data_IF_126917764573
#
_entry.id   IF_126917764573
#
_cell.length_a   1.000
_cell.length_b   1.000
_cell.length_c   1.000
_cell.angle_alpha   90.00
_cell.angle_beta   90.00
_cell.angle_gamma   90.00
#
_symmetry.space_group_name_H-M   'P 1'
#
loop_
_entity.id
_entity.type
_entity.pdbx_description
1 polymer ?
#
# COMPACT_ATOMS: atom_id res chain seq x y z
N UNK A 1 -9.29 14.55 -1.23
CA UNK A 1 -8.47 14.74 -1.97
C UNK A 1 -7.19 13.75 -1.95
N UNK A 2 -7.34 13.03 -2.77
CA UNK A 2 -5.97 11.81 -2.79
C UNK A 2 -4.93 12.49 -3.64
N UNK A 3 -4.05 13.25 -3.02
CA UNK A 3 -3.00 13.54 -3.97
C UNK A 3 -2.04 12.60 -4.44
N UNK A 4 -1.97 11.55 -3.51
CA UNK A 4 -0.87 10.77 -3.69
C UNK A 4 -1.35 9.86 -4.67
N UNK A 5 -2.56 9.22 -4.69
CA UNK A 5 -3.46 8.32 -5.63
C UNK A 5 -2.78 8.69 -6.79
N UNK A 6 -2.57 9.79 -7.34
CA UNK A 6 -1.64 10.05 -8.51
C UNK A 6 -0.63 9.72 -9.14
N UNK A 7 0.13 9.46 -8.22
CA UNK A 7 1.73 8.88 -8.62
C UNK A 7 1.22 7.79 -8.42
N UNK A 8 0.02 6.70 -7.96
CA UNK A 8 0.10 5.00 -8.53
C UNK A 8 0.06 5.16 -9.83
N UNK A 9 0.62 4.01 -10.78
CA UNK A 9 0.60 4.06 -12.22
C UNK A 9 0.59 2.53 -12.52
N UNK A 10 0.20 1.91 -13.49
CA UNK A 10 -0.21 0.42 -13.99
C UNK A 10 0.08 0.53 -15.01
N UNK A 11 0.88 -0.83 -15.14
CA UNK A 11 1.56 -1.63 -16.66
C UNK A 11 0.18 -2.62 -16.78
N UNK A 12 0.17 -2.35 -18.48
CA UNK A 12 -0.75 -3.26 -19.43
C UNK A 12 0.06 -4.84 -19.34
N UNK A 13 -0.91 -5.71 -18.99
CA UNK A 13 0.06 -7.15 -19.09
C UNK A 13 -0.57 -7.80 -20.74
N UNK A 14 0.14 -8.52 -21.11
CA UNK A 14 0.09 -8.85 -22.88
C UNK A 14 -1.04 -9.58 -22.64
N UNK A 15 -0.77 -10.99 -22.06
CA UNK A 15 -1.76 -12.04 -22.03
C UNK A 15 -2.73 -11.71 -21.32
N UNK A 16 -3.77 -11.47 -21.57
CA UNK A 16 -4.93 -11.05 -20.96
C UNK A 16 -5.69 -12.58 -21.24
N UNK A 17 -5.63 -13.77 -21.36
CA UNK A 17 -5.99 -14.81 -21.84
C UNK A 17 -6.43 -15.78 -20.06
N UNK A 18 -5.02 -15.29 -19.65
CA UNK A 18 -4.67 -15.97 -18.06
C UNK A 18 -4.69 -15.11 -16.91
N UNK A 19 -4.84 -15.51 -15.75
CA UNK A 19 -4.88 -14.78 -14.37
C UNK A 19 -3.14 -14.93 -14.31
N UNK A 20 -2.76 -14.01 -13.03
CA UNK A 20 -1.61 -14.28 -12.30
C UNK A 20 -2.06 -13.75 -11.03
N UNK A 21 -1.73 -14.13 -9.87
CA UNK A 21 -1.89 -13.69 -8.87
C UNK A 21 -0.50 -13.06 -8.10
N UNK A 22 -0.85 -11.62 -7.53
CA UNK A 22 0.71 -11.09 -7.27
C UNK A 22 0.31 -11.08 -5.90
N UNK A 23 1.56 -10.42 -5.38
CA UNK A 23 1.90 -10.05 -3.59
C UNK A 23 2.87 -9.26 -3.94
N UNK A 24 2.95 -7.35 -3.58
CA UNK A 24 4.12 -6.62 -3.59
C UNK A 24 4.33 -6.49 -2.37
N UNK A 25 5.29 -6.46 -2.11
CA UNK A 25 5.90 -6.53 -0.40
C UNK A 25 7.23 -5.52 -0.29
N UNK A 26 6.73 -4.65 0.88
CA UNK A 26 7.00 -3.33 0.67
C UNK A 26 7.54 -3.06 2.23
N UNK A 27 8.93 -2.20 1.96
CA UNK A 27 9.24 -1.85 3.74
C UNK A 27 8.23 -0.67 3.73
N UNK A 28 7.56 -0.60 4.96
CA UNK A 28 7.28 0.98 5.62
C UNK A 28 7.81 1.68 5.64
N UNK A 29 8.15 2.83 5.35
CA UNK A 29 8.74 3.74 5.81
C UNK A 29 8.02 5.05 7.43
N UNK A 30 8.67 5.31 7.93
CA UNK A 30 8.30 6.24 9.33
C UNK A 30 7.26 7.04 8.58
N UNK A 31 5.77 7.18 8.52
CA UNK A 31 5.44 8.15 8.47
C UNK A 31 5.11 9.48 9.38
N UNK A 32 4.81 9.07 10.48
CA UNK A 32 4.27 10.29 11.47
C UNK A 32 5.55 10.87 12.11
N UNK A 33 5.74 12.41 11.91
CA UNK A 33 6.44 12.88 12.36
C UNK A 33 7.04 12.48 13.62
N UNK A 34 6.05 13.03 14.33
CA UNK A 34 6.16 12.74 15.85
C UNK A 34 6.38 11.56 16.34
N UNK A 35 5.50 10.24 16.24
CA UNK A 35 6.12 8.89 16.79
C UNK A 35 6.68 8.26 16.36
N UNK A 36 7.22 8.77 14.92
CA UNK A 36 8.45 8.15 14.02
C UNK A 36 8.00 6.65 13.74
N UNK A 37 6.67 6.36 13.70
CA UNK A 37 5.82 5.09 13.24
C UNK A 37 5.48 5.17 11.96
N UNK A 38 5.73 4.04 11.52
CA UNK A 38 5.76 2.46 11.86
C UNK A 38 7.18 2.79 12.01
N UNK A 39 7.85 2.19 12.66
CA UNK A 39 9.48 1.94 13.29
C UNK A 39 9.99 0.77 12.10
N UNK A 40 11.13 0.80 11.74
CA UNK A 40 12.02 0.09 10.58
C UNK A 40 11.42 -1.36 11.10
N UNK A 41 11.32 -1.93 9.83
CA UNK A 41 11.05 -3.27 10.10
C UNK A 41 9.76 -3.48 9.82
N UNK A 42 8.83 -2.41 9.96
CA UNK A 42 7.64 -2.68 9.33
C UNK A 42 7.32 -3.55 7.53
N UNK A 43 6.67 -3.92 7.59
CA UNK A 43 6.49 -3.78 5.88
C UNK A 43 4.84 -4.30 5.27
N UNK A 44 4.36 -3.89 4.29
CA UNK A 44 3.27 -3.42 3.83
C UNK A 44 3.29 -5.07 2.72
N UNK A 45 2.38 -6.04 2.46
CA UNK A 45 1.95 -6.52 1.26
C UNK A 45 0.49 -6.43 0.76
N UNK A 46 1.18 -6.51 -0.45
CA UNK A 46 -0.32 -6.09 -1.46
C UNK A 46 -0.76 -7.17 -2.46
N UNK A 47 -2.05 -7.84 -2.52
CA UNK A 47 -2.06 -8.76 -2.90
C UNK A 47 -3.09 -8.50 -4.22
N UNK A 48 -3.09 -9.22 -5.39
CA UNK A 48 -4.72 -9.03 -6.03
C UNK A 48 -4.15 -10.50 -7.37
N UNK A 49 -5.33 -10.18 -7.66
CA UNK A 49 -5.60 -11.38 -8.74
C UNK A 49 -5.37 -10.37 -10.15
N UNK A 50 -4.89 -10.37 -11.17
CA UNK A 50 -5.32 -9.85 -12.52
C UNK A 50 -5.36 -10.37 -13.95
N UNK A 51 -5.63 -10.00 -14.65
CA UNK A 51 -5.13 -10.44 -16.21
C UNK A 51 -4.99 -8.91 -16.91
N UNK A 52 -5.30 -8.46 -16.78
CA UNK A 52 -4.76 -6.94 -18.21
C UNK A 52 -4.17 -5.86 -17.49
N UNK A 53 -4.12 -6.09 -16.30
CA UNK A 53 -3.20 -4.84 -15.65
C UNK A 53 -2.05 -5.48 -14.42
N UNK A 54 -0.90 -4.52 -14.24
CA UNK A 54 -0.49 -4.73 -12.71
C UNK A 54 -0.39 -3.07 -12.51
N UNK A 55 0.09 -2.89 -10.87
CA UNK A 55 0.78 -1.57 -9.95
C UNK A 55 2.32 -1.88 -11.11
N UNK A 56 2.72 -0.85 -11.36
CA UNK A 56 3.80 -0.55 -11.80
C UNK A 56 4.89 -0.19 -10.72
N UNK A 57 5.72 -0.84 -10.37
CA UNK A 57 6.39 -1.22 -9.39
C UNK A 57 7.24 -0.21 -8.59
N UNK A 58 7.87 0.92 -9.47
CA UNK A 58 8.67 2.14 -9.28
C UNK A 58 7.33 2.90 -8.63
N UNK A 59 6.59 3.08 -9.39
CA UNK A 59 5.42 3.96 -8.85
C UNK A 59 4.84 4.21 -7.48
N UNK A 60 4.82 2.75 -7.46
CA UNK A 60 4.46 1.87 -6.00
C UNK A 60 5.14 2.33 -4.97
N UNK A 61 6.42 2.50 -5.08
CA UNK A 61 7.58 2.67 -4.32
C UNK A 61 7.53 3.95 -3.72
N UNK A 62 7.51 5.11 -4.72
CA UNK A 62 6.70 6.56 -4.52
C UNK A 62 6.09 6.74 -4.13
N UNK A 63 4.55 6.28 -4.25
CA UNK A 63 3.63 5.96 -3.58
C UNK A 63 3.27 5.58 -1.90
N UNK A 64 4.20 4.98 -2.03
CA UNK A 64 4.03 4.51 -0.47
C UNK A 64 5.43 5.53 0.36
N UNK A 65 6.39 5.95 -0.26
CA UNK A 65 6.95 7.35 0.23
C UNK A 65 6.00 8.33 0.74
N UNK A 66 5.44 8.51 -0.06
CA UNK A 66 4.33 9.84 0.04
C UNK A 66 3.83 10.21 1.06
N UNK A 67 4.03 9.06 1.88
CA UNK A 67 3.22 9.23 3.45
C UNK A 67 4.18 9.59 4.84
N UNK A 68 5.41 9.76 3.82
CA UNK A 68 6.68 10.26 4.80
C UNK A 68 6.11 11.66 4.93
N UNK A 69 6.11 11.83 6.54
CA UNK A 69 5.93 13.11 6.92
C UNK A 69 4.30 13.62 7.52
N UNK A 70 3.60 12.66 7.03
CA UNK A 70 2.31 12.10 7.43
C UNK A 70 1.12 12.88 6.59
N UNK A 71 0.18 12.92 6.50
CA UNK A 71 -0.86 13.32 5.65
C UNK A 71 -2.27 14.05 5.96
N UNK A 72 -2.88 14.71 5.64
CA UNK A 72 -3.71 15.73 6.31
C UNK A 72 -5.56 14.85 6.30
N UNK A 73 -5.43 13.96 5.38
CA UNK A 73 -6.87 12.88 5.61
C UNK A 73 -6.30 11.41 5.91
N UNK A 74 -5.16 11.36 6.88
CA UNK A 74 -4.46 9.75 6.99
C UNK A 74 -4.50 10.18 8.69
N UNK A 75 -5.19 9.77 9.69
CA UNK A 75 -4.97 10.15 11.22
C UNK A 75 -3.83 9.47 11.53
N UNK A 76 -4.06 7.79 11.13
CA UNK A 76 -3.62 6.42 12.15
C UNK A 76 -2.86 5.85 11.31
N UNK A 77 -2.32 4.81 12.15
CA UNK A 77 -2.04 3.26 10.86
C UNK A 77 -3.33 2.90 10.18
N UNK A 78 -4.31 2.69 10.85
CA UNK A 78 -5.28 2.19 10.45
C UNK A 78 -5.86 2.73 9.22
N UNK A 79 -6.43 4.04 9.14
CA UNK A 79 -6.69 4.72 8.00
C UNK A 79 -5.05 4.71 6.54
N UNK A 80 -3.88 4.57 6.91
CA UNK A 80 -2.79 4.75 5.89
C UNK A 80 -3.17 3.29 5.26
N UNK A 81 -3.64 2.31 6.00
CA UNK A 81 -3.46 1.76 4.96
C UNK A 81 -4.87 0.87 4.62
N UNK A 82 -6.26 1.39 5.23
CA UNK A 82 -7.51 1.36 4.20
C UNK A 82 -7.45 2.35 2.97
N UNK A 83 -6.55 3.38 3.13
CA UNK A 83 -6.22 4.28 1.98
C UNK A 83 -5.23 3.61 0.86
N UNK A 84 -4.47 2.96 1.23
CA UNK A 84 -3.62 2.45 0.50
C UNK A 84 -4.34 1.28 -0.80
N UNK A 85 -5.47 0.33 0.82
CA UNK A 85 -6.02 -0.34 -0.12
C UNK A 85 -6.81 0.23 -0.85
N UNK A 86 -8.06 1.11 -0.71
CA UNK A 86 -8.78 2.07 -1.56
C UNK A 86 -8.05 2.61 -2.89
N UNK A 87 -6.91 3.25 -2.72
CA UNK A 87 -5.83 3.58 -3.96
C UNK A 87 -5.58 2.70 -4.82
N UNK A 88 -5.46 1.53 -4.34
CA UNK A 88 -4.82 0.62 -4.97
C UNK A 88 -6.12 -0.15 -5.91
N UNK A 89 -7.08 -0.31 -5.42
CA UNK A 89 -8.50 -0.76 -5.65
C UNK A 89 -8.74 0.01 -7.04
N UNK A 90 -8.75 1.41 -6.69
CA UNK A 90 -9.24 2.54 -7.79
C UNK A 90 -8.59 2.74 -9.23
N UNK A 91 -7.34 2.11 -8.78
CA UNK A 91 -6.33 2.22 -10.10
C UNK A 91 -6.49 1.12 -10.78
N UNK A 92 -6.13 -0.28 -10.48
CA UNK A 92 -6.91 -1.11 -10.57
C UNK A 92 -8.46 -1.74 -10.94
N UNK A 93 -8.91 -1.48 -10.73
CA UNK A 93 -10.73 -1.72 -10.57
C UNK A 93 -10.97 -3.43 -10.39
N UNK A 94 -10.02 -3.97 -9.39
CA UNK A 94 -10.36 -5.29 -9.21
C UNK A 94 -10.51 -5.05 -7.54
N UNK A 95 -10.89 -6.30 -6.71
CA UNK A 95 -10.31 -6.53 -5.88
C UNK A 95 -8.84 -6.67 -5.10
N UNK A 96 -8.52 -6.23 -3.75
CA UNK A 96 -7.58 -5.87 -3.01
C UNK A 96 -7.52 -6.26 -1.85
N UNK A 97 -6.18 -6.84 -1.48
CA UNK A 97 -5.75 -7.66 0.21
C UNK A 97 -4.86 -6.86 -0.01
N UNK A 98 -5.16 -5.74 1.25
CA UNK A 98 -3.64 -5.25 1.97
C UNK A 98 -3.72 -5.97 3.33
N UNK A 99 -2.49 -6.29 3.17
CA UNK A 99 -1.71 -6.61 5.03
C UNK A 99 -0.69 -6.39 5.24
N UNK A 100 -0.81 -5.73 6.65
CA UNK A 100 0.41 -4.51 7.08
C UNK A 100 0.84 -5.33 8.30
N UNK A 101 2.58 -5.86 8.60
CA UNK A 101 2.82 -6.07 10.20
C UNK A 101 3.77 -4.80 10.07
N UNK A 102 2.80 -4.09 11.60
CA UNK A 102 3.56 -2.99 11.91
C UNK A 102 4.90 -2.73 13.31
N UNK A 103 5.42 -2.27 13.40
CA UNK A 103 6.41 -2.30 14.53
C UNK A 103 6.31 -1.06 14.96
N UNK A 104 5.58 -1.11 16.18
CA UNK A 104 4.99 0.45 16.97
C UNK A 104 6.25 0.76 17.89
N UNK A 105 6.67 -0.13 18.58
CA UNK A 105 7.37 -0.12 19.99
C UNK A 105 8.14 -1.31 20.04
N UNK A 106 9.72 -1.54 20.71
CA UNK A 106 10.48 -2.42 20.78
C UNK A 106 9.57 -3.94 21.45
N UNK A 107 8.75 -3.30 22.10
CA UNK A 107 7.86 -4.41 22.34
C UNK A 107 6.26 -4.92 21.87
N UNK A 108 6.11 -4.38 20.93
CA UNK A 108 4.77 -4.07 20.88
C UNK A 108 4.51 -3.65 18.98
N UNK A 109 3.75 -4.80 18.52
CA UNK A 109 3.77 -4.80 16.92
C UNK A 109 1.86 -5.04 16.94
N UNK A 110 1.69 -4.75 15.46
CA UNK A 110 0.04 -4.11 15.13
C UNK A 110 -0.09 -5.29 13.82
N UNK A 111 -0.78 -5.78 13.14
CA UNK A 111 -0.86 -6.97 12.20
C UNK A 111 -2.31 -5.95 11.61
N UNK A 112 -2.76 -5.36 10.36
CA UNK A 112 -3.68 -5.11 9.78
C UNK A 112 -3.91 -5.86 8.80
N UNK A 113 -5.20 -5.98 8.33
CA UNK A 113 -5.97 -6.34 6.89
C UNK A 113 -7.25 -5.85 6.17
N UNK A 114 -6.90 -5.28 5.74
CA UNK A 114 -7.96 -4.97 4.86
C UNK A 114 -8.32 -5.35 3.53
N UNK A 115 -9.97 -5.51 3.14
CA UNK A 115 -9.99 -6.16 2.10
C UNK A 115 -10.97 -5.17 1.17
N UNK A 116 -11.21 -4.91 0.16
CA UNK A 116 -11.69 -4.13 -0.77
C UNK A 116 -11.76 -4.84 -1.80
#
# INVERSE_FOLDING_TARGET
MCKNQSLLKTQELLFTQTEIKQCHILSLPSCCPISGNPKEGSIIKISYTSKDKAIEVYSLRQYIDSFIGGYDDVRGMEDMIKKIALDCHSVLGISILVKANLILEPNQKMILRVSV
#
